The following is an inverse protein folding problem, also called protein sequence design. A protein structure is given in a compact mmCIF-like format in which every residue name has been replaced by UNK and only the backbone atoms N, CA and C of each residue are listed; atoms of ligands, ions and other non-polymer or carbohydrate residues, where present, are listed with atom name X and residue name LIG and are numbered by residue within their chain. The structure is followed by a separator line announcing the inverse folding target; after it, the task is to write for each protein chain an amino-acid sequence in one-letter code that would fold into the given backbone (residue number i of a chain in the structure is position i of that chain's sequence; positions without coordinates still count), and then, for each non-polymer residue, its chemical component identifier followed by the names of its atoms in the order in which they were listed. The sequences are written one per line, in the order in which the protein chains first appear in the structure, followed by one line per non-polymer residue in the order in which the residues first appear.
data_IF_013878890515
#
_entry.id   IF_013878890515
#
_cell.length_a   1.000
_cell.length_b   1.000
_cell.length_c   1.000
_cell.angle_alpha   90.00
_cell.angle_beta   90.00
_cell.angle_gamma   90.00
#
_symmetry.space_group_name_H-M   'P 1'
#
loop_
_entity.id
_entity.type
_entity.pdbx_description
1 polymer ?
#
# COMPACT_ATOMS: atom_id res chain seq x y z
N UNK A 1 10.43 -17.33 2.18
CA UNK A 1 10.57 -16.34 3.32
C UNK A 1 10.68 -17.65 4.32
N UNK A 2 11.14 -17.01 5.74
CA UNK A 2 10.82 -18.23 6.76
C UNK A 2 10.72 -17.59 7.83
N UNK A 3 10.51 -17.85 8.90
CA UNK A 3 10.22 -17.30 10.31
C UNK A 3 8.47 -16.80 10.19
N UNK A 4 8.35 -15.89 11.52
CA UNK A 4 7.31 -15.20 11.63
C UNK A 4 6.57 -14.53 10.52
N UNK A 5 7.17 -13.65 9.61
CA UNK A 5 6.61 -13.09 8.48
C UNK A 5 6.26 -14.00 7.03
N UNK A 6 7.07 -15.04 6.91
CA UNK A 6 6.72 -15.95 5.75
C UNK A 6 5.54 -16.49 6.34
N UNK A 7 5.49 -16.84 7.60
CA UNK A 7 4.19 -17.76 8.13
C UNK A 7 2.94 -17.28 7.68
N UNK A 8 3.04 -16.24 8.01
CA UNK A 8 1.69 -14.81 7.77
C UNK A 8 1.50 -14.48 6.50
N UNK A 9 2.37 -14.72 5.52
CA UNK A 9 2.33 -14.84 4.22
C UNK A 9 1.46 -15.67 3.42
N UNK A 10 2.04 -17.10 3.96
CA UNK A 10 1.46 -18.48 3.88
C UNK A 10 0.53 -18.35 4.21
N UNK A 11 -0.53 -17.89 5.32
CA UNK A 11 -1.06 -17.78 6.15
C UNK A 11 -2.90 -17.38 4.67
N UNK A 12 -2.18 -16.07 4.72
CA UNK A 12 -3.14 -15.45 3.47
C UNK A 12 -3.06 -15.71 2.68
N UNK A 13 -1.98 -16.26 1.82
CA UNK A 13 -2.02 -17.10 0.52
C UNK A 13 -2.91 -18.41 0.55
N UNK A 14 -2.97 -19.09 1.46
CA UNK A 14 -3.55 -20.29 1.57
C UNK A 14 -5.28 -19.73 1.69
N UNK A 15 -5.48 -19.00 2.58
CA UNK A 15 -6.84 -18.42 2.68
C UNK A 15 -7.72 -17.84 1.64
N UNK A 16 -6.59 -17.34 0.62
CA UNK A 16 -7.39 -16.58 -0.70
C UNK A 16 -7.09 -18.17 -2.12
N UNK A 17 -6.32 -19.30 -1.29
CA UNK A 17 -5.99 -20.31 -2.26
C UNK A 17 -5.57 -20.08 -3.47
N UNK A 18 -4.30 -19.03 -3.19
CA UNK A 18 -3.51 -19.07 -4.71
C UNK A 18 -2.16 -19.70 -4.11
N UNK A 19 -1.58 -19.86 -4.72
CA UNK A 19 0.11 -20.43 -5.21
C UNK A 19 0.85 -19.48 -6.10
N UNK A 20 2.45 -19.46 -5.87
CA UNK A 20 3.46 -19.15 -6.61
C UNK A 20 2.77 -18.93 -8.22
N UNK A 21 2.75 -20.05 -8.15
CA UNK A 21 2.64 -21.13 -9.59
C UNK A 21 1.55 -20.52 -10.56
N UNK A 22 0.42 -19.99 -10.01
CA UNK A 22 -0.67 -19.26 -10.25
C UNK A 22 -0.78 -18.16 -11.10
N UNK A 23 0.59 -17.21 -10.42
CA UNK A 23 1.12 -15.90 -11.35
C UNK A 23 1.75 -16.31 -12.52
N UNK A 24 2.56 -17.51 -13.07
CA UNK A 24 3.05 -17.68 -14.32
C UNK A 24 2.34 -18.10 -15.51
N UNK A 25 1.84 -17.37 -16.41
CA UNK A 25 1.36 -17.72 -17.60
C UNK A 25 1.81 -17.96 -18.93
N UNK A 26 2.22 -19.47 -19.11
CA UNK A 26 2.94 -19.52 -20.00
C UNK A 26 2.36 -19.71 -21.63
N UNK A 27 1.30 -19.26 -21.77
CA UNK A 27 1.03 -18.76 -23.00
C UNK A 27 1.01 -17.56 -23.53
N UNK A 28 1.00 -16.77 -22.48
CA UNK A 28 1.79 -15.36 -22.29
C UNK A 28 2.80 -14.88 -21.15
N UNK A 29 3.97 -15.44 -21.21
CA UNK A 29 4.94 -15.49 -20.82
C UNK A 29 5.39 -13.84 -20.40
N UNK A 30 4.80 -12.96 -20.99
CA UNK A 30 4.87 -11.25 -20.87
C UNK A 30 3.87 -10.71 -19.67
N UNK A 31 3.13 -11.83 -19.84
CA UNK A 31 2.05 -11.15 -18.37
C UNK A 31 2.37 -11.86 -16.86
N UNK A 32 3.67 -12.60 -16.49
CA UNK A 32 4.08 -13.67 -15.42
C UNK A 32 4.24 -12.31 -14.88
N UNK A 33 3.99 -12.66 -13.43
CA UNK A 33 4.42 -12.26 -12.07
C UNK A 33 5.42 -12.56 -11.16
N UNK A 34 6.44 -12.10 -11.46
CA UNK A 34 7.64 -12.76 -10.72
C UNK A 34 7.53 -12.25 -9.16
N UNK A 35 6.75 -11.56 -9.00
CA UNK A 35 6.65 -10.67 -7.77
C UNK A 35 7.96 -9.63 -7.18
N UNK A 36 7.63 -8.94 -5.80
CA UNK A 36 8.98 -7.83 -5.52
C UNK A 36 8.19 -7.67 -4.44
N UNK A 37 9.73 -7.68 -3.52
CA UNK A 37 9.09 -6.80 -2.22
C UNK A 37 8.73 -4.88 -2.13
N UNK A 38 7.96 -5.13 -1.06
CA UNK A 38 7.11 -3.55 -0.98
C UNK A 38 7.71 -3.06 0.68
N UNK A 39 7.83 -2.04 0.46
CA UNK A 39 7.94 -2.07 2.58
C UNK A 39 6.67 -1.32 2.21
N UNK A 40 5.81 -2.17 3.91
CA UNK A 40 4.82 -1.91 4.53
C UNK A 40 4.11 -1.00 4.69
N UNK A 41 5.81 0.06 5.28
CA UNK A 41 5.56 1.27 5.82
C UNK A 41 6.19 2.68 5.06
N UNK A 42 5.31 3.73 5.13
CA UNK A 42 6.00 4.57 4.32
C UNK A 42 5.67 5.87 5.50
N UNK A 43 7.20 6.45 5.42
CA UNK A 43 7.66 7.44 6.15
C UNK A 43 6.48 8.83 5.41
N UNK A 44 5.97 9.78 6.32
CA UNK A 44 5.32 10.81 5.69
C UNK A 44 6.96 12.06 6.09
N UNK A 45 7.75 12.65 5.21
CA UNK A 45 8.31 13.01 5.33
C UNK A 45 8.07 14.87 5.53
N UNK A 46 8.93 14.85 6.16
CA UNK A 46 9.18 16.75 6.22
C UNK A 46 7.29 17.19 6.15
N UNK A 47 6.28 16.53 7.24
CA UNK A 47 5.48 16.76 7.69
C UNK A 47 5.18 18.42 8.34
N UNK A 48 4.69 19.28 7.40
CA UNK A 48 3.86 20.64 7.98
C UNK A 48 2.67 20.27 7.66
N UNK A 49 2.01 21.33 8.61
CA UNK A 49 0.21 21.56 8.77
C UNK A 49 -0.08 22.72 9.18
N UNK A 50 -0.97 23.32 8.73
CA UNK A 50 -1.71 24.43 8.91
C UNK A 50 -3.05 24.72 8.46
N UNK A 51 -3.97 25.57 9.34
CA UNK A 51 -5.24 26.13 8.56
C UNK A 51 -5.35 27.11 7.94
N UNK A 52 -6.19 26.83 6.54
CA UNK A 52 -6.74 27.54 5.79
C UNK A 52 -7.50 28.83 6.32
N UNK A 53 -7.54 29.89 5.66
CA UNK A 53 -8.86 31.27 5.63
C UNK A 53 -9.90 30.55 6.54
N UNK A 54 -9.99 29.53 5.53
CA UNK A 54 -12.27 28.47 6.28
C UNK A 54 -11.73 27.33 7.15
N UNK A 55 -10.59 27.55 7.46
CA UNK A 55 -9.98 26.59 8.78
C UNK A 55 -10.37 25.01 7.99
N UNK A 56 -10.07 24.92 7.06
CA UNK A 56 -9.29 23.84 6.72
C UNK A 56 -8.08 23.34 6.84
N UNK A 57 -8.00 21.86 7.12
CA UNK A 57 -6.10 21.49 7.29
C UNK A 57 -6.10 21.02 6.10
N UNK A 58 -4.62 22.31 6.45
CA UNK A 58 -3.65 22.02 4.98
C UNK A 58 -2.33 21.24 4.97
N UNK A 59 -2.21 20.16 4.57
CA UNK A 59 -0.57 19.45 4.58
C UNK A 59 0.35 19.68 3.92
N UNK A 60 1.39 19.50 4.28
CA UNK A 60 2.80 19.71 3.22
C UNK A 60 3.88 18.15 3.70
N UNK A 61 4.07 17.52 2.55
CA UNK A 61 4.82 16.66 2.84
C UNK A 61 5.68 16.19 1.43
N UNK A 62 6.17 15.37 1.62
CA UNK A 62 6.55 14.01 0.14
C UNK A 62 7.25 12.80 1.05
N UNK A 63 6.95 12.35 -0.56
CA UNK A 63 6.62 10.32 -0.04
C UNK A 63 7.50 10.44 -1.52
N UNK A 64 8.36 8.72 -1.25
CA UNK A 64 8.97 8.39 -1.75
C UNK A 64 8.21 7.66 -3.32
N UNK A 65 8.56 7.62 -4.48
CA UNK A 65 8.10 7.19 -5.74
C UNK A 65 6.96 5.86 -5.55
N UNK A 66 5.82 5.89 -6.09
CA UNK A 66 5.23 4.29 -5.86
C UNK A 66 4.36 4.65 -4.64
N UNK A 67 4.36 5.28 -3.81
CA UNK A 67 3.24 5.41 -2.95
C UNK A 67 2.25 7.05 -3.18
N UNK A 68 1.19 6.85 -2.06
CA UNK A 68 0.33 7.66 -2.25
C UNK A 68 -0.41 8.23 -1.58
N UNK A 69 -0.42 9.52 -1.69
CA UNK A 69 -0.94 10.88 -0.53
C UNK A 69 -2.21 10.20 -0.23
N UNK A 70 -3.36 9.56 -0.96
CA UNK A 70 -4.84 9.21 0.02
C UNK A 70 -4.25 7.92 0.48
N UNK A 71 -3.31 7.24 1.02
CA UNK A 71 -2.94 6.43 2.14
C UNK A 71 -2.75 7.63 3.29
N UNK A 72 -1.85 8.41 3.01
CA UNK A 72 -1.81 8.85 4.53
C UNK A 72 -3.29 9.55 4.79
N UNK A 73 -4.01 10.38 3.89
CA UNK A 73 -5.16 11.03 3.97
C UNK A 73 -5.94 10.18 4.55
N UNK A 74 -6.41 9.05 4.36
CA UNK A 74 -7.30 7.40 4.92
C UNK A 74 -6.91 7.47 6.22
N UNK A 75 -5.76 7.77 6.61
CA UNK A 75 -5.19 7.68 8.28
C UNK A 75 -5.64 9.01 8.98
N UNK A 76 -5.80 10.13 8.40
CA UNK A 76 -6.03 11.40 8.79
C UNK A 76 -7.70 11.42 8.91
N UNK A 77 -8.19 11.22 7.71
CA UNK A 77 -9.88 10.98 7.55
C UNK A 77 -10.57 10.19 8.43
N UNK A 78 -10.35 8.75 8.26
CA UNK A 78 -11.34 7.54 8.89
C UNK A 78 -12.37 7.64 8.52
N UNK A 79 -12.35 7.83 7.00
CA UNK A 79 -13.51 8.17 6.22
C UNK A 79 -13.94 6.40 5.92
N UNK A 80 -15.27 5.93 5.82
CA UNK A 80 -15.71 4.70 5.63
C UNK A 80 -15.56 4.30 4.14
N UNK A 81 -15.73 5.56 3.07
CA UNK A 81 -16.55 5.44 1.83
C UNK A 81 -14.60 5.68 0.88
N UNK A 82 -14.39 4.76 0.33
CA UNK A 82 -13.08 4.34 -0.02
C UNK A 82 -12.74 5.21 -1.09
N UNK A 83 -13.45 6.04 -1.54
CA UNK A 83 -13.35 7.06 -2.37
C UNK A 83 -13.61 8.32 -2.24
N UNK A 84 -13.48 8.69 -1.16
CA UNK A 84 -13.53 10.02 -0.46
C UNK A 84 -12.06 11.04 -0.33
N UNK A 85 -10.94 10.11 -0.57
CA UNK A 85 -9.68 10.45 -0.41
C UNK A 85 -8.88 10.85 -1.95
#
# INVERSE_FOLDING_TARGET
TGGVQGDIEKAVMNEEKIGFKDFIIEDMPELTSLGMYRPLYQNINELEWEFDENRNPVFNFWLYKGTYATSFLREIMKCEDMRAY
#
